data_IF_597214960709
#
_entry.id   IF_597214960709
#
_cell.length_a   1.000
_cell.length_b   1.000
_cell.length_c   1.000
_cell.angle_alpha   90.00
_cell.angle_beta   90.00
_cell.angle_gamma   90.00
#
_symmetry.space_group_name_H-M   'P 1'
#
loop_
_entity.id
_entity.type
_entity.pdbx_description
1 polymer ?
#
# COMPACT_ATOMS: atom_id res chain seq x y z
N UNK A 1 10.18 50.33 -17.86
CA UNK A 1 10.74 50.04 -18.42
C UNK A 1 11.76 49.46 -16.90
N UNK A 2 11.33 48.40 -16.17
CA UNK A 2 12.24 47.57 -15.11
C UNK A 2 11.48 46.47 -14.57
N UNK A 3 11.70 45.39 -14.21
CA UNK A 3 13.29 44.69 -14.20
C UNK A 3 13.14 42.85 -14.22
N UNK A 4 14.29 42.50 -14.30
CA UNK A 4 14.40 40.64 -14.45
C UNK A 4 14.48 40.57 -13.12
N UNK A 5 14.02 39.07 -13.34
CA UNK A 5 14.05 38.16 -12.04
C UNK A 5 14.34 36.67 -13.29
N UNK A 6 15.75 36.10 -13.08
CA UNK A 6 16.82 35.62 -12.13
C UNK A 6 15.97 33.68 -12.29
N UNK A 7 16.97 33.13 -13.25
CA UNK A 7 16.79 31.11 -13.44
C UNK A 7 17.11 30.92 -11.76
N UNK A 8 16.45 29.79 -11.54
CA UNK A 8 16.66 28.94 -10.12
C UNK A 8 16.42 27.11 -10.79
N UNK A 9 17.75 26.58 -10.73
CA UNK A 9 17.49 25.14 -11.00
C UNK A 9 17.44 24.63 -9.27
N UNK A 10 16.52 23.32 -9.46
CA UNK A 10 16.67 22.34 -8.76
C UNK A 10 16.87 20.99 -8.94
N UNK A 11 18.37 21.15 -8.24
CA UNK A 11 18.32 19.45 -8.15
C UNK A 11 18.19 18.71 -6.96
N UNK A 12 17.34 17.81 -7.34
CA UNK A 12 16.79 17.02 -5.75
C UNK A 12 17.43 15.43 -5.74
N UNK A 13 18.00 15.80 -4.54
CA UNK A 13 18.86 14.21 -4.31
C UNK A 13 17.98 13.18 -3.92
N UNK A 14 18.24 11.50 -4.21
CA UNK A 14 17.49 10.57 -3.73
C UNK A 14 18.33 10.23 -3.04
N UNK A 15 18.28 9.84 -1.44
CA UNK A 15 19.14 9.13 -0.52
C UNK A 15 18.63 7.67 -0.55
N UNK A 16 18.87 6.62 -0.93
CA UNK A 16 19.10 5.02 -0.73
C UNK A 16 18.80 4.86 0.53
N UNK A 17 18.37 4.41 1.76
CA UNK A 17 18.83 3.91 2.97
C UNK A 17 18.31 2.42 3.13
N UNK A 18 18.87 2.03 3.06
CA UNK A 18 19.25 0.00 2.67
C UNK A 18 19.17 -0.04 4.35
N UNK A 19 18.23 -0.54 5.38
CA UNK A 19 18.19 -0.98 6.60
C UNK A 19 18.20 -2.98 6.29
N UNK A 20 19.70 -3.03 6.88
CA UNK A 20 19.72 -4.21 7.22
C UNK A 20 19.63 -4.21 8.59
N UNK A 21 19.58 -6.46 8.69
CA UNK A 21 19.63 -7.28 9.73
C UNK A 21 18.04 -7.67 10.61
N UNK A 22 17.92 -8.34 11.69
CA UNK A 22 18.56 -9.78 11.90
C UNK A 22 17.65 -10.96 12.22
N UNK A 23 18.05 -12.09 11.98
CA UNK A 23 17.79 -13.06 13.01
C UNK A 23 16.40 -13.65 14.32
N UNK A 24 15.85 -14.55 13.87
CA UNK A 24 15.20 -15.33 15.24
C UNK A 24 15.47 -16.74 14.52
N UNK A 25 16.74 -17.70 14.31
CA UNK A 25 16.65 -18.98 14.98
C UNK A 25 14.91 -19.25 15.97
N UNK A 26 14.88 -20.86 16.26
CA UNK A 26 15.18 -21.94 16.75
C UNK A 26 13.97 -23.06 16.73
N UNK A 27 14.86 -23.77 15.51
CA UNK A 27 13.49 -25.03 15.41
C UNK A 27 13.50 -25.72 16.59
N UNK A 28 12.13 -25.56 17.27
CA UNK A 28 11.87 -27.24 18.13
C UNK A 28 11.60 -27.87 17.25
N UNK A 29 11.99 -29.51 17.15
CA UNK A 29 11.41 -30.72 16.73
C UNK A 29 10.51 -31.01 18.26
N UNK A 30 9.35 -31.31 18.06
CA UNK A 30 8.87 -32.69 19.22
C UNK A 30 7.89 -33.50 18.05
N UNK A 31 8.85 -34.74 17.84
CA UNK A 31 7.52 -35.70 17.64
C UNK A 31 7.09 -36.28 18.81
N UNK A 32 5.75 -36.12 18.70
CA UNK A 32 5.04 -36.83 19.77
C UNK A 32 3.66 -37.67 18.76
N UNK A 33 3.99 -39.14 18.54
CA UNK A 33 3.32 -40.17 18.00
C UNK A 33 2.11 -40.00 18.35
N UNK A 34 0.75 -40.28 17.47
CA UNK A 34 -0.70 -41.03 17.77
C UNK A 34 -1.56 -41.22 17.06
N UNK A 35 -1.30 -42.28 16.04
CA UNK A 35 -2.50 -42.88 15.30
C UNK A 35 -3.81 -41.93 15.11
N UNK A 36 -4.43 -41.29 14.24
CA UNK A 36 -5.45 -41.61 14.35
C UNK A 36 -5.61 -41.65 12.41
N UNK A 37 -6.45 -42.42 12.06
CA UNK A 37 -6.99 -43.20 10.54
C UNK A 37 -7.32 -42.07 10.26
N UNK A 38 -6.62 -41.11 8.90
CA UNK A 38 -6.89 -40.21 8.34
C UNK A 38 -7.58 -40.76 6.68
N UNK A 39 -7.99 -40.43 6.68
CA UNK A 39 -8.75 -40.74 5.15
C UNK A 39 -8.17 -40.46 3.95
N UNK A 40 -7.54 -41.56 2.38
CA UNK A 40 -6.97 -41.34 1.98
C UNK A 40 -6.06 -40.53 1.55
N UNK A 41 -4.57 -40.25 2.03
CA UNK A 41 -3.74 -38.56 1.38
C UNK A 41 -4.16 -38.95 0.32
N UNK A 42 -4.60 -37.76 -1.20
CA UNK A 42 -4.38 -37.31 -2.25
C UNK A 42 -3.21 -36.82 -2.16
N UNK A 43 -1.91 -37.38 -2.36
CA UNK A 43 -0.62 -36.71 -2.39
C UNK A 43 -0.80 -35.29 -2.70
N UNK A 44 -1.53 -33.86 -2.69
CA UNK A 44 -1.27 -32.72 -2.92
C UNK A 44 0.53 -32.50 -2.50
N UNK A 45 1.25 -32.23 -3.28
CA UNK A 45 2.60 -32.03 -3.46
C UNK A 45 2.32 -30.58 -3.16
N UNK A 46 2.01 -30.25 -2.44
CA UNK A 46 2.04 -28.62 -2.07
C UNK A 46 3.63 -28.23 -1.86
N UNK A 47 3.96 -27.98 -2.89
CA UNK A 47 5.36 -26.99 -3.33
C UNK A 47 4.65 -25.84 -2.48
N UNK A 48 5.48 -25.52 -1.57
CA UNK A 48 5.40 -24.46 -0.62
C UNK A 48 5.67 -23.34 -1.39
N UNK A 49 4.74 -22.56 -2.19
CA UNK A 49 5.52 -21.39 -2.69
C UNK A 49 5.08 -20.46 -1.65
N UNK A 50 6.31 -19.88 -1.50
CA UNK A 50 6.15 -18.81 -0.12
C UNK A 50 5.68 -17.64 -0.52
N UNK A 51 4.09 -17.65 -0.26
CA UNK A 51 3.31 -16.24 -0.47
C UNK A 51 3.96 -15.46 -0.13
N UNK A 52 4.25 -14.48 -1.41
CA UNK A 52 4.47 -12.98 -0.98
C UNK A 52 3.80 -12.39 0.59
N UNK A 53 4.57 -11.87 1.12
CA UNK A 53 4.09 -11.41 2.58
C UNK A 53 3.33 -10.14 2.10
N UNK A 54 1.84 -10.22 2.22
CA UNK A 54 1.05 -9.25 2.18
C UNK A 54 1.84 -7.49 2.70
N UNK A 55 0.99 -6.76 1.65
CA UNK A 55 1.36 -5.35 2.33
C UNK A 55 1.13 -5.42 3.98
N UNK A 56 1.77 -4.31 4.70
CA UNK A 56 1.36 -3.57 6.19
C UNK A 56 0.44 -3.06 6.42
N UNK A 57 -0.43 -3.14 7.51
CA UNK A 57 -1.19 -2.03 7.19
C UNK A 57 -0.90 -0.39 7.20
N UNK A 58 -0.07 -0.52 7.86
CA UNK A 58 0.94 1.06 7.29
C UNK A 58 0.94 1.29 5.79
N UNK A 59 1.38 0.46 5.22
CA UNK A 59 1.53 0.44 3.95
C UNK A 59 0.16 0.64 2.85
N UNK A 60 -0.78 -0.07 3.58
CA UNK A 60 -2.09 -0.16 3.13
C UNK A 60 -2.63 1.32 3.34
N UNK A 61 -3.00 1.65 4.41
CA UNK A 61 -3.45 2.99 5.15
C UNK A 61 -2.56 4.18 3.99
N UNK A 62 -1.29 4.13 3.81
CA UNK A 62 -0.63 5.22 3.12
C UNK A 62 -1.50 5.25 1.60
N UNK A 63 -1.38 3.57 0.94
CA UNK A 63 -1.87 3.71 -0.41
C UNK A 63 -3.18 4.47 -0.49
N UNK A 64 -4.16 4.17 0.62
CA UNK A 64 -5.25 4.66 0.64
C UNK A 64 -5.80 6.06 0.21
N UNK A 65 -4.69 6.83 1.46
CA UNK A 65 -4.56 7.86 1.49
C UNK A 65 -4.17 8.65 -0.12
N UNK A 66 -3.32 8.02 -0.77
CA UNK A 66 -2.92 8.46 -2.07
C UNK A 66 -3.54 8.01 -2.97
N UNK A 67 -4.72 7.26 -3.05
CA UNK A 67 -5.85 6.87 -4.06
C UNK A 67 -6.88 7.83 -3.82
N UNK A 68 -7.28 8.40 -2.48
CA UNK A 68 -8.13 9.43 -2.18
C UNK A 68 -7.96 10.67 -2.66
N UNK A 69 -6.27 11.02 -2.49
CA UNK A 69 -5.62 12.29 -3.20
C UNK A 69 -5.98 12.31 -4.70
N UNK A 70 -5.71 11.17 -5.56
CA UNK A 70 -5.66 10.86 -6.62
C UNK A 70 -7.19 10.95 -6.83
N UNK A 71 -8.46 10.46 -6.54
CA UNK A 71 -9.79 10.60 -6.84
C UNK A 71 -10.09 9.49 -7.63
N UNK A 72 -9.09 8.39 -7.37
CA UNK A 72 -9.40 6.74 -7.76
C UNK A 72 -10.56 6.06 -7.19
N UNK A 73 -10.63 6.80 -5.64
CA UNK A 73 -11.91 5.79 -5.36
C UNK A 73 -13.12 5.98 -5.83
N UNK A 74 -14.33 5.40 -6.34
CA UNK A 74 -15.12 5.54 -6.76
C UNK A 74 -16.26 5.58 -5.33
N UNK A 75 -17.26 6.65 -5.93
CA UNK A 75 -18.22 7.67 -4.75
C UNK A 75 -19.42 5.66 -4.73
N UNK A 76 -19.50 4.99 -5.58
CA UNK A 76 -20.92 4.51 -6.13
C UNK A 76 -20.42 3.29 -6.31
N UNK A 77 -20.92 2.35 -5.93
CA UNK A 77 -20.56 0.69 -6.28
C UNK A 77 -20.70 0.18 -7.54
N UNK A 78 -21.45 1.13 -8.23
CA UNK A 78 -21.82 1.05 -10.19
C UNK A 78 -20.91 1.89 -10.59
N UNK A 79 -20.02 2.53 -10.87
CA UNK A 79 -18.92 3.46 -11.22
C UNK A 79 -17.58 2.60 -11.04
N UNK A 80 -17.37 1.39 -11.13
CA UNK A 80 -16.33 1.09 -11.56
C UNK A 80 -16.03 0.30 -12.76
N UNK A 81 -14.39 0.72 -13.54
CA UNK A 81 -13.78 1.40 -13.25
C UNK A 81 -14.31 3.15 -13.26
N UNK A 82 -13.64 3.77 -12.27
CA UNK A 82 -14.34 5.17 -12.49
C UNK A 82 -13.71 6.04 -13.91
N UNK A 83 -15.06 6.61 -14.09
CA UNK A 83 -14.79 7.37 -15.10
C UNK A 83 -13.68 9.02 -15.21
N UNK A 84 -12.94 9.58 -16.10
CA UNK A 84 -12.21 10.20 -15.98
C UNK A 84 -13.02 11.87 -15.22
N UNK A 85 -13.77 12.02 -15.38
CA UNK A 85 -14.92 12.72 -15.17
C UNK A 85 -15.23 12.37 -13.66
N UNK A 86 -15.56 11.57 -13.14
CA UNK A 86 -15.79 10.92 -11.59
C UNK A 86 -14.69 11.33 -10.73
N UNK A 87 -13.42 11.01 -11.62
CA UNK A 87 -11.88 11.13 -10.66
C UNK A 87 -11.23 12.47 -10.53
N UNK A 88 -11.76 13.50 -11.70
CA UNK A 88 -11.35 15.04 -11.48
C UNK A 88 -12.61 15.73 -10.18
N UNK A 89 -13.98 15.01 -10.78
CA UNK A 89 -14.55 15.70 -9.67
C UNK A 89 -14.45 15.64 -8.02
N UNK A 90 -13.81 13.91 -7.71
CA UNK A 90 -13.41 13.12 -6.79
C UNK A 90 -12.40 14.47 -5.64
N UNK A 91 -11.24 14.55 -6.81
CA UNK A 91 -9.91 15.01 -6.65
C UNK A 91 -10.42 16.37 -6.23
N UNK A 92 -11.49 17.26 -6.99
CA UNK A 92 -11.97 18.40 -6.10
C UNK A 92 -12.48 18.63 -5.25
N UNK A 93 -13.22 17.32 -4.93
CA UNK A 93 -14.18 16.82 -3.55
C UNK A 93 -12.98 16.95 -2.36
N UNK A 94 -12.21 16.11 -2.40
CA UNK A 94 -11.32 15.49 -1.61
C UNK A 94 -10.35 16.79 -1.06
N UNK A 95 -10.00 17.91 -1.92
CA UNK A 95 -9.12 18.97 -1.83
C UNK A 95 -10.01 20.12 -0.92
N UNK A 96 -11.16 20.17 -1.33
CA UNK A 96 -11.93 21.32 -0.22
C UNK A 96 -12.02 20.41 1.55
N UNK A 97 -12.24 19.35 1.28
CA UNK A 97 -12.14 18.51 2.77
C UNK A 97 -11.04 18.50 3.22
N UNK A 98 -9.83 18.36 2.64
CA UNK A 98 -8.37 18.11 3.40
C UNK A 98 -8.10 19.76 3.81
N UNK A 99 -8.80 20.71 2.69
CA UNK A 99 -8.53 22.27 3.80
C UNK A 99 -9.31 22.58 5.04
N UNK A 100 -10.61 21.91 4.86
CA UNK A 100 -11.86 22.26 5.84
C UNK A 100 -10.77 21.99 7.35
N UNK A 101 -10.48 20.65 7.18
CA UNK A 101 -9.68 20.14 8.20
C UNK A 101 -8.77 20.37 8.97
N UNK A 102 -7.51 21.27 8.07
CA UNK A 102 -6.07 21.65 8.33
C UNK A 102 -6.56 23.21 8.88
N UNK A 103 -7.47 23.48 8.60
CA UNK A 103 -8.03 25.20 8.73
C UNK A 103 -8.30 24.78 10.45
N UNK A 104 -8.77 23.93 11.20
CA UNK A 104 -8.95 23.90 12.56
C UNK A 104 -7.87 23.40 13.70
N UNK A 105 -6.96 23.05 13.24
CA UNK A 105 -5.56 22.73 13.81
C UNK A 105 -4.90 23.98 13.77
#
# INVERSE_FOLDING_TARGET
MKSKRIILATILMSALSTSALANNGDSVSAQGESNRIAPPSSKNESTARAHPLGKTRAQVRKELIDARRAGTIPTTEADYPPSQRTIDANRARNQIFENFWSSKD
#
